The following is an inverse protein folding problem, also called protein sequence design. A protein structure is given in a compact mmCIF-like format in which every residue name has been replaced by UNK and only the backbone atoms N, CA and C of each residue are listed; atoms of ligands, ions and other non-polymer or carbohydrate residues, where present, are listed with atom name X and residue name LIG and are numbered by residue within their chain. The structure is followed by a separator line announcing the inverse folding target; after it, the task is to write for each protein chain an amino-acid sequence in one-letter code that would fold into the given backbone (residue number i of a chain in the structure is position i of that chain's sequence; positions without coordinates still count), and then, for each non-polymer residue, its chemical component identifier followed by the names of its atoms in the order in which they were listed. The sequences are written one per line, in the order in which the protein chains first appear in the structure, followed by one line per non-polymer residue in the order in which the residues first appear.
data_IF_840109202911
#
_entry.id   IF_840109202911
#
_cell.length_a   1.000
_cell.length_b   1.000
_cell.length_c   1.000
_cell.angle_alpha   90.00
_cell.angle_beta   90.00
_cell.angle_gamma   90.00
#
_symmetry.space_group_name_H-M   'P 1'
#
loop_
_entity.id
_entity.type
_entity.pdbx_description
1 polymer ?
#
# COMPACT_ATOMS: atom_id res chain seq x y z
N UNK A 1 19.40 -13.07 -2.03
CA UNK A 1 18.51 -12.19 -2.34
C UNK A 1 18.86 -10.79 -1.54
N UNK A 2 19.48 -9.84 -2.49
CA UNK A 2 19.47 -8.57 -2.09
C UNK A 2 17.90 -8.02 -1.92
N UNK A 3 17.30 -6.77 -0.62
CA UNK A 3 16.42 -6.58 -1.00
C UNK A 3 16.06 -6.01 -2.18
N UNK A 4 14.85 -6.15 -2.80
CA UNK A 4 14.23 -5.34 -3.99
C UNK A 4 13.84 -4.05 -3.18
N UNK A 5 15.00 -2.95 -3.87
CA UNK A 5 15.19 -1.42 -3.43
C UNK A 5 13.71 -0.82 -4.06
N UNK A 6 12.76 -0.41 -3.91
CA UNK A 6 11.63 0.63 -3.79
C UNK A 6 11.71 1.96 -3.74
N UNK A 7 11.71 2.82 -3.94
CA UNK A 7 11.81 4.09 -3.57
C UNK A 7 10.32 4.99 -3.60
N UNK A 8 9.92 4.31 -3.78
CA UNK A 8 7.83 4.75 -3.50
C UNK A 8 6.78 3.86 -3.55
N UNK A 9 5.60 3.88 -3.18
CA UNK A 9 4.53 2.73 -3.25
C UNK A 9 4.23 2.49 -4.39
N UNK A 10 4.18 2.80 -5.55
CA UNK A 10 4.10 2.30 -6.84
C UNK A 10 4.38 0.98 -6.93
N UNK A 11 6.17 1.54 -6.72
CA UNK A 11 7.45 0.31 -6.93
C UNK A 11 6.79 -1.11 -5.67
N UNK A 12 6.36 -0.36 -4.33
CA UNK A 12 6.06 -0.97 -3.37
C UNK A 12 5.48 -2.20 -3.90
N UNK A 13 4.38 -1.17 -4.65
CA UNK A 13 3.16 -2.46 -5.04
C UNK A 13 3.32 -3.18 -5.75
N UNK A 14 3.83 -3.34 -6.76
CA UNK A 14 4.34 -3.72 -7.98
C UNK A 14 5.78 -4.94 -7.29
N UNK A 15 6.50 -4.77 -6.41
CA UNK A 15 7.28 -5.69 -5.72
C UNK A 15 6.14 -6.69 -4.54
N UNK A 16 5.46 -5.58 -4.13
CA UNK A 16 4.21 -6.87 -3.33
C UNK A 16 3.38 -7.40 -4.21
N UNK A 17 3.06 -7.69 -5.92
CA UNK A 17 2.70 -8.27 -5.85
C UNK A 17 3.46 -9.94 -6.48
N UNK A 18 4.90 -9.67 -6.64
CA UNK A 18 6.01 -10.78 -6.99
C UNK A 18 5.40 -11.80 -5.61
N UNK A 19 5.04 -11.07 -4.40
CA UNK A 19 5.31 -11.82 -3.26
C UNK A 19 4.35 -12.64 -2.65
N UNK A 20 3.43 -12.08 -3.24
CA UNK A 20 2.21 -12.61 -2.08
C UNK A 20 0.73 -12.25 -3.42
N UNK A 21 0.06 -13.02 -3.28
CA UNK A 21 -1.52 -13.48 -3.92
C UNK A 21 -1.90 -11.42 -3.64
N UNK A 22 -2.35 -10.96 -4.85
CA UNK A 22 -3.04 -9.44 -5.21
C UNK A 22 -4.21 -10.02 -6.23
N UNK A 23 -5.64 -9.07 -5.87
CA UNK A 23 -6.80 -8.54 -6.98
C UNK A 23 -6.93 -7.25 -7.35
N UNK A 24 -6.89 -6.60 -8.21
CA UNK A 24 -8.00 -6.10 -8.71
C UNK A 24 -9.44 -6.34 -8.85
N UNK A 25 -10.36 -5.47 -8.31
CA UNK A 25 -11.38 -4.95 -7.87
C UNK A 25 -11.98 -3.95 -8.71
N UNK A 26 -12.90 -3.83 -9.76
CA UNK A 26 -13.60 -2.83 -10.61
C UNK A 26 -14.43 -2.81 -10.04
N UNK A 27 -15.30 -0.98 -10.02
CA UNK A 27 -17.17 -0.83 -9.65
C UNK A 27 -17.22 -0.98 -8.55
N UNK A 28 -16.55 -1.17 -7.47
CA UNK A 28 -17.00 -1.12 -5.89
C UNK A 28 -17.40 0.24 -5.50
N UNK A 29 -18.38 0.10 -4.45
CA UNK A 29 -18.90 0.97 -3.74
C UNK A 29 -17.89 1.46 -2.55
N UNK A 30 -17.76 3.08 -2.74
CA UNK A 30 -17.05 3.82 -2.04
C UNK A 30 -18.02 3.75 -0.27
N UNK A 31 -19.03 3.78 -0.53
CA UNK A 31 -20.22 3.95 0.65
C UNK A 31 -19.90 2.29 0.87
N UNK A 32 -19.75 1.69 1.67
CA UNK A 32 -19.90 0.71 3.14
C UNK A 32 -19.11 -0.76 2.26
N UNK A 33 -19.46 -0.93 0.57
CA UNK A 33 -18.42 -1.92 -0.04
C UNK A 33 -16.85 -2.24 -0.25
N UNK A 34 -16.43 -1.50 -0.63
CA UNK A 34 -14.65 -1.68 -0.18
C UNK A 34 -14.23 -1.14 1.62
N UNK A 35 -15.11 -1.01 2.18
CA UNK A 35 -14.77 -1.37 3.45
C UNK A 35 -15.13 -2.78 4.11
N UNK A 36 -16.46 -3.00 3.46
CA UNK A 36 -16.72 -4.44 3.84
C UNK A 36 -15.92 -5.35 3.24
N UNK A 37 -15.58 -5.14 1.85
CA UNK A 37 -14.85 -6.54 1.61
C UNK A 37 -13.21 -6.12 2.30
N UNK A 38 -12.63 -5.15 2.72
CA UNK A 38 -11.50 -5.49 3.19
C UNK A 38 -11.56 -6.04 4.03
N UNK A 39 -12.36 -5.59 5.31
CA UNK A 39 -12.53 -6.36 6.36
C UNK A 39 -13.08 -7.27 6.51
N UNK A 40 -14.08 -8.36 5.60
CA UNK A 40 -14.43 -9.38 5.99
C UNK A 40 -12.95 -10.43 4.85
N UNK A 41 -12.19 -9.85 4.03
CA UNK A 41 -10.86 -10.31 3.20
C UNK A 41 -9.84 -10.41 4.42
N UNK A 42 -10.23 -9.64 5.36
CA UNK A 42 -8.81 -9.62 6.40
C UNK A 42 -9.01 -10.75 7.46
N UNK A 43 -10.43 -10.47 7.83
CA UNK A 43 -10.97 -11.68 8.65
C UNK A 43 -10.83 -13.19 8.26
N UNK A 44 -11.42 -13.55 7.00
CA UNK A 44 -11.88 -14.83 6.52
C UNK A 44 -10.48 -15.16 5.69
N UNK A 45 -9.75 -14.27 5.54
CA UNK A 45 -8.81 -15.30 4.87
C UNK A 45 -7.36 -15.41 5.67
N UNK A 46 -6.50 -16.46 6.23
CA UNK A 46 -5.14 -16.12 7.20
C UNK A 46 -4.17 -15.44 5.92
N UNK A 47 -4.11 -15.07 5.20
CA UNK A 47 -3.07 -14.48 4.68
C UNK A 47 -3.37 -14.01 3.19
N UNK A 48 -4.40 -12.80 3.95
CA UNK A 48 -5.11 -11.88 2.68
C UNK A 48 -4.13 -11.35 1.39
N UNK A 49 -5.14 -11.30 0.04
CA UNK A 49 -4.35 -10.74 -0.76
C UNK A 49 -4.16 -9.48 -0.59
N UNK A 50 -3.52 -8.42 -1.46
CA UNK A 50 -2.97 -7.18 -1.37
C UNK A 50 -4.91 -6.64 -2.52
N UNK A 51 -5.21 -5.52 -2.14
CA UNK A 51 -6.50 -5.49 -3.18
C UNK A 51 -5.93 -4.04 -3.07
N UNK A 52 -6.77 -3.71 -4.48
CA UNK A 52 -6.16 -2.98 -5.37
C UNK A 52 -8.06 -2.12 -5.98
N UNK A 53 -8.67 -1.46 -5.43
CA UNK A 53 -9.74 -1.34 -5.72
C UNK A 53 -9.25 0.05 -7.17
N UNK A 54 -10.43 -0.01 -8.48
CA UNK A 54 -10.45 0.92 -9.32
C UNK A 54 -11.86 0.98 -9.99
N UNK A 55 -11.65 1.99 -10.85
CA UNK A 55 -13.75 2.66 -11.49
C UNK A 55 -14.36 2.37 -10.07
N UNK A 56 -13.79 3.17 -9.32
CA UNK A 56 -14.77 3.03 -8.13
C UNK A 56 -16.27 4.18 -8.61
N UNK A 57 -17.70 3.02 -8.32
CA UNK A 57 -18.83 4.25 -8.67
C UNK A 57 -18.82 5.82 -7.66
N UNK A 58 -18.74 6.18 -8.76
CA UNK A 58 -18.90 7.83 -8.59
C UNK A 58 -18.30 8.56 -9.00
N UNK A 59 -16.35 8.11 -8.95
CA UNK A 59 -15.63 7.99 -9.50
C UNK A 59 -15.17 8.16 -10.22
N UNK A 60 -14.08 9.26 -11.33
CA UNK A 60 -13.43 9.23 -12.41
C UNK A 60 -12.33 7.82 -12.27
N UNK A 61 -12.01 7.41 -13.32
CA UNK A 61 -11.49 6.16 -13.51
C UNK A 61 -9.78 6.54 -12.90
N UNK A 62 -8.74 5.82 -12.64
CA UNK A 62 -7.77 6.00 -12.02
C UNK A 62 -7.90 6.83 -10.53
N UNK A 63 -8.89 7.16 -9.75
CA UNK A 63 -9.07 7.55 -8.48
C UNK A 63 -9.22 5.97 -7.44
N UNK A 64 -7.88 5.51 -7.09
CA UNK A 64 -7.86 4.08 -7.01
C UNK A 64 -7.53 4.11 -5.18
N UNK A 65 -7.99 2.61 -4.83
CA UNK A 65 -8.01 2.72 -3.26
C UNK A 65 -7.09 1.41 -3.38
N UNK A 66 -6.07 1.62 -2.23
CA UNK A 66 -5.07 0.55 -1.87
C UNK A 66 -5.96 -0.10 -0.52
N UNK A 67 -6.04 -1.15 -0.67
CA UNK A 67 -6.47 -2.26 0.88
C UNK A 67 -5.45 -3.39 1.08
N UNK A 68 -5.13 -3.46 2.10
CA UNK A 68 -4.61 -4.49 3.01
C UNK A 68 -3.16 -4.76 2.43
N UNK A 69 -2.42 -3.59 2.01
CA UNK A 69 -1.11 -3.29 1.77
C UNK A 69 -0.45 -3.86 2.92
N UNK A 70 -0.59 -4.05 3.66
CA UNK A 70 0.48 -4.75 4.85
C UNK A 70 -0.15 -5.77 6.23
N UNK A 71 -1.05 -6.16 5.30
CA UNK A 71 -1.99 -7.52 6.17
C UNK A 71 -1.60 -8.92 6.03
N UNK A 72 -0.46 -9.31 5.26
CA UNK A 72 0.78 -10.52 5.00
C UNK A 72 1.73 -10.01 5.47
N UNK A 73 2.75 -10.94 6.18
CA UNK A 73 3.61 -10.29 7.24
C UNK A 73 5.25 -10.90 5.96
N UNK A 74 4.62 -10.91 4.58
CA UNK A 74 6.11 -10.94 3.61
C UNK A 74 5.86 -9.93 3.48
N UNK A 75 4.59 -8.68 3.39
CA UNK A 75 4.29 -7.76 2.73
C UNK A 75 5.34 -6.80 3.58
N UNK A 76 5.03 -6.92 4.95
CA UNK A 76 5.70 -6.29 6.11
C UNK A 76 7.38 -5.93 6.01
N UNK A 77 8.12 -7.24 6.00
CA UNK A 77 8.62 -7.88 5.50
C UNK A 77 9.53 -7.10 4.40
N UNK A 78 8.75 -6.99 3.08
CA UNK A 78 9.46 -6.19 2.02
C UNK A 78 9.25 -4.89 1.91
N UNK A 79 8.32 -3.91 2.84
CA UNK A 79 8.04 -2.84 3.08
C UNK A 79 9.71 -2.61 4.28
N UNK A 80 10.10 -3.29 5.43
CA UNK A 80 10.78 -3.31 6.07
C UNK A 80 12.92 -3.57 4.91
N UNK A 81 12.75 -3.59 3.96
CA UNK A 81 13.73 -3.77 2.80
C UNK A 81 14.07 -5.53 3.80
N UNK A 82 13.42 -6.35 4.07
CA UNK A 82 14.10 -7.77 4.65
C UNK A 82 13.63 -8.68 3.82
N UNK A 83 14.30 -9.76 3.46
CA UNK A 83 14.29 -11.17 2.65
C UNK A 83 12.72 -11.58 2.96
N UNK A 84 11.93 -11.62 2.06
CA UNK A 84 10.56 -12.01 2.07
C UNK A 84 10.49 -13.58 2.34
N UNK A 85 11.28 -14.54 2.27
CA UNK A 85 11.52 -16.15 1.87
C UNK A 85 11.92 -16.51 2.97
N UNK A 86 11.97 -15.65 4.71
CA UNK A 86 12.24 -15.92 5.81
C UNK A 86 10.85 -16.80 6.59
N UNK A 87 11.37 -17.14 7.43
CA UNK A 87 10.05 -17.33 8.35
C UNK A 87 9.70 -16.78 9.07
N UNK A 88 7.95 -16.40 9.73
CA UNK A 88 7.44 -15.05 10.19
C UNK A 88 7.94 -14.66 12.10
N UNK A 89 8.85 -15.78 12.62
CA UNK A 89 9.88 -15.65 13.51
C UNK A 89 11.01 -15.23 13.51
N UNK A 90 11.62 -15.21 12.25
CA UNK A 90 12.98 -14.55 11.93
C UNK A 90 12.92 -13.06 11.12
N UNK A 91 11.62 -13.11 10.59
CA UNK A 91 11.36 -11.74 10.20
C UNK A 91 11.16 -10.83 11.40
N UNK A 92 10.47 -11.34 12.25
CA UNK A 92 9.91 -10.29 13.61
C UNK A 92 11.21 -10.30 14.31
N UNK A 93 12.25 -11.25 14.23
CA UNK A 93 14.11 -10.40 14.61
C UNK A 93 14.48 -9.89 13.90
N UNK A 94 14.50 -9.66 12.46
CA UNK A 94 15.16 -8.15 11.90
C UNK A 94 14.65 -7.46 12.26
N UNK A 95 12.80 -7.27 11.98
CA UNK A 95 12.78 -5.90 11.94
C UNK A 95 13.60 -5.28 13.29
N UNK A 96 13.23 -6.23 14.09
CA UNK A 96 13.70 -5.53 15.59
C UNK A 96 14.79 -5.11 15.94
N UNK A 97 15.71 -5.92 15.17
CA UNK A 97 17.35 -5.38 15.06
C UNK A 97 17.72 -4.11 14.01
N UNK A 98 16.71 -3.92 12.99
CA UNK A 98 16.80 -2.52 11.61
C UNK A 98 16.51 -1.44 12.47
N UNK A 99 14.98 -1.81 13.19
CA UNK A 99 14.51 -0.87 13.87
C UNK A 99 15.11 -0.15 15.11
N UNK A 100 15.83 -1.36 15.97
CA UNK A 100 16.65 -0.71 16.87
C UNK A 100 18.10 -0.03 16.53
N UNK A 101 18.84 -0.38 15.45
CA UNK A 101 19.61 -0.09 14.98
C UNK A 101 19.86 0.92 14.07
N UNK A 102 18.41 1.33 13.71
CA UNK A 102 18.29 2.58 12.40
C UNK A 102 18.94 3.87 13.21
N UNK A 103 19.66 4.93 12.13
CA UNK A 103 20.17 6.20 12.60
C UNK A 103 19.55 6.95 11.56
N UNK A 104 18.96 7.90 12.04
CA UNK A 104 18.32 8.84 10.90
C UNK A 104 19.03 8.88 9.80
N UNK A 105 18.58 9.53 8.81
CA UNK A 105 19.20 9.45 7.54
C UNK A 105 18.22 10.97 6.82
N UNK A 106 19.52 12.31 6.41
CA UNK A 106 18.73 13.37 6.21
C UNK A 106 17.68 13.24 4.78
N UNK A 107 16.40 13.90 4.45
CA UNK A 107 15.90 13.84 3.63
C UNK A 107 16.72 14.57 2.53
N UNK A 108 16.51 14.17 1.73
CA UNK A 108 16.79 14.73 -0.08
C UNK A 108 16.08 15.70 -0.38
N UNK A 109 16.44 16.83 -0.45
CA UNK A 109 15.35 18.00 -1.02
C UNK A 109 15.53 17.73 -2.87
N UNK A 110 14.46 18.12 -3.24
CA UNK A 110 14.38 17.46 -4.82
C UNK A 110 13.04 19.09 -5.17
N UNK A 111 13.30 19.35 -6.40
CA UNK A 111 12.53 20.52 -7.01
C UNK A 111 11.07 19.65 -7.82
N UNK A 112 11.30 18.64 -8.10
CA UNK A 112 10.38 17.94 -9.00
C UNK A 112 10.60 15.94 -8.10
N UNK A 113 9.20 16.31 -8.05
CA UNK A 113 8.75 14.53 -8.10
C UNK A 113 7.07 14.01 -8.57
N UNK A 114 6.74 13.02 -8.71
CA UNK A 114 5.54 12.48 -9.28
C UNK A 114 4.23 12.91 -8.15
N UNK A 115 4.49 13.02 -7.25
CA UNK A 115 3.34 13.97 -6.03
C UNK A 115 3.29 15.10 -6.94
N UNK A 116 3.78 15.85 -7.17
CA UNK A 116 3.31 17.18 -7.95
C UNK A 116 2.40 17.16 -9.36
N UNK A 117 2.29 16.10 -9.62
CA UNK A 117 1.97 16.18 -11.11
C UNK A 117 0.48 16.43 -11.19
N UNK A 118 -0.09 16.55 -9.98
CA UNK A 118 -2.03 17.17 -9.88
C UNK A 118 -1.42 18.22 -8.65
N UNK A 119 -1.89 19.14 -9.05
CA UNK A 119 -2.03 20.42 -8.33
C UNK A 119 -3.38 21.18 -7.74
N UNK A 120 -4.07 21.06 -6.58
CA UNK A 120 -5.21 21.91 -6.40
C UNK A 120 -4.94 22.71 -5.42
N UNK A 121 -5.58 23.81 -6.05
CA UNK A 121 -5.66 25.27 -4.91
C UNK A 121 -6.20 26.06 -4.53
N UNK A 122 -6.51 26.77 -3.28
CA UNK A 122 -7.60 27.46 -3.26
C UNK A 122 -9.05 26.86 -3.13
N UNK A 123 -10.43 27.64 -4.16
CA UNK A 123 -11.25 26.94 -4.51
C UNK A 123 -11.06 25.85 -5.09
N UNK A 124 -10.47 25.50 -5.99
CA UNK A 124 -10.22 23.76 -6.49
C UNK A 124 -10.38 22.85 -5.44
N UNK A 125 -9.93 22.80 -4.10
CA UNK A 125 -9.21 22.29 -3.62
C UNK A 125 -10.95 21.62 -2.80
N UNK A 126 -11.07 20.70 -2.92
CA UNK A 126 -13.03 19.28 -2.69
C UNK A 126 -11.88 17.97 -2.22
N UNK A 127 -12.12 17.89 -0.98
CA UNK A 127 -11.61 16.30 -0.71
C UNK A 127 -12.28 15.36 -1.12
N UNK A 128 -13.92 15.45 -1.31
CA UNK A 128 -15.06 14.85 -2.43
C UNK A 128 -14.76 14.44 -3.42
N UNK A 129 -13.56 14.74 -4.29
CA UNK A 129 -13.09 14.67 -4.97
C UNK A 129 -12.78 12.87 -5.29
N UNK A 130 -12.25 12.98 -4.11
CA UNK A 130 -11.59 11.50 -3.97
C UNK A 130 -12.46 10.44 -3.12
N UNK A 131 -12.46 9.12 -3.74
CA UNK A 131 -13.17 7.91 -2.62
C UNK A 131 -12.69 8.24 -1.03
N UNK A 132 -13.90 8.61 -0.60
CA UNK A 132 -13.99 8.76 1.01
C UNK A 132 -14.86 7.42 1.57
N UNK A 133 -14.36 6.40 1.83
CA UNK A 133 -14.58 5.26 2.27
C UNK A 133 -15.73 5.86 3.25
N UNK A 134 -16.49 5.68 3.51
CA UNK A 134 -17.76 5.16 4.25
C UNK A 134 -17.69 4.18 5.23
#
# INVERSE_FOLDING_TARGET
MEAEAFDDLRQFIDASKKVAEWREIKKADWNLEIGALIEATAELIPQPPLLIFDEIKGYPAGYRVLGLSFAFYKRVALALGLPPDRSKLELVRLASRKIGSAKPIAPKEVSRAPVMENAMTGAQVDLTKFPALR
#
